data_IF_004970402971
#
_entry.id   IF_004970402971
#
_cell.length_a   1.000
_cell.length_b   1.000
_cell.length_c   1.000
_cell.angle_alpha   90.00
_cell.angle_beta   90.00
_cell.angle_gamma   90.00
#
_symmetry.space_group_name_H-M   'P 1'
#
loop_
_entity.id
_entity.type
_entity.pdbx_description
1 polymer ?
#
# COMPACT_ATOMS: atom_id res chain seq x y z
N UNK A 1 14.57 -25.17 -3.52
CA UNK A 1 16.07 -24.72 -3.76
C UNK A 1 16.47 -23.29 -4.19
N UNK A 2 16.45 -22.73 -5.40
CA UNK A 2 16.55 -21.18 -5.24
C UNK A 2 16.20 -20.10 -3.88
N UNK A 3 15.01 -20.45 -3.40
CA UNK A 3 14.91 -19.84 -2.14
C UNK A 3 15.46 -20.24 -1.12
N UNK A 4 16.35 -21.07 -1.16
CA UNK A 4 16.34 -21.91 0.31
C UNK A 4 14.79 -21.97 1.62
N UNK A 5 14.14 -23.07 0.21
CA UNK A 5 12.86 -23.64 0.83
C UNK A 5 11.71 -22.57 1.84
N UNK A 6 12.14 -21.55 1.53
CA UNK A 6 10.96 -20.07 2.11
C UNK A 6 10.73 -18.98 1.69
N UNK A 7 9.58 -18.40 1.15
CA UNK A 7 9.59 -17.10 0.34
C UNK A 7 8.55 -16.25 0.79
N UNK A 8 8.88 -14.68 0.13
CA UNK A 8 7.78 -13.79 0.47
C UNK A 8 7.34 -13.43 -1.06
N UNK A 9 6.06 -13.62 -1.41
CA UNK A 9 5.45 -13.15 -2.43
C UNK A 9 4.46 -11.76 -2.45
N UNK A 10 4.92 -11.39 -3.65
CA UNK A 10 3.80 -10.04 -3.85
C UNK A 10 3.50 -9.94 -5.51
N UNK A 11 2.97 -9.18 -5.88
CA UNK A 11 2.57 -9.07 -7.48
C UNK A 11 3.38 -7.77 -7.89
N UNK A 12 3.12 -6.77 -8.93
CA UNK A 12 3.73 -5.86 -9.25
C UNK A 12 3.89 -4.93 -7.90
N UNK A 13 2.56 -4.72 -7.44
CA UNK A 13 2.56 -3.89 -6.62
C UNK A 13 2.72 -4.14 -5.09
N UNK A 14 1.64 -4.79 -4.71
CA UNK A 14 0.95 -4.96 -3.84
C UNK A 14 1.22 -6.71 -3.04
N UNK A 15 1.52 -6.45 -1.51
CA UNK A 15 1.90 -7.82 -1.04
C UNK A 15 0.30 -8.60 -0.04
N UNK A 16 0.64 -9.62 -0.32
CA UNK A 16 -0.68 -9.96 0.55
C UNK A 16 -0.82 -9.79 1.90
N UNK A 17 -0.63 -8.90 1.96
CA UNK A 17 -0.61 -8.43 3.81
C UNK A 17 -1.66 -8.92 4.79
N UNK A 18 -2.91 -8.32 4.47
CA UNK A 18 -3.53 -8.11 4.53
C UNK A 18 -4.62 -10.05 4.32
N UNK A 19 -4.05 -10.49 3.44
CA UNK A 19 -4.10 -12.15 3.92
C UNK A 19 -3.23 -13.04 5.14
N UNK A 20 -2.06 -12.21 5.25
CA UNK A 20 -1.68 -13.07 6.15
C UNK A 20 -2.05 -13.88 7.60
N UNK A 21 -2.94 -13.40 7.76
CA UNK A 21 -3.50 -14.23 9.18
C UNK A 21 -4.35 -15.85 8.28
N UNK A 22 -4.11 -16.42 7.44
CA UNK A 22 -4.44 -17.67 6.84
C UNK A 22 -2.99 -18.39 7.52
N UNK A 23 -1.64 -17.80 7.39
CA UNK A 23 -0.25 -18.48 7.28
C UNK A 23 -0.15 -18.15 8.90
N UNK A 24 -1.30 -17.77 9.90
CA UNK A 24 -0.51 -17.64 11.51
C UNK A 24 0.20 -16.25 11.65
N UNK A 25 -0.57 -14.81 10.74
CA UNK A 25 0.26 -13.85 10.47
C UNK A 25 1.60 -13.57 9.69
N UNK A 26 1.58 -14.60 9.33
CA UNK A 26 3.22 -14.81 8.58
C UNK A 26 2.72 -14.52 7.22
N UNK A 27 3.86 -14.05 6.60
CA UNK A 27 3.60 -14.25 5.06
C UNK A 27 4.63 -15.07 4.21
N UNK A 28 5.38 -15.88 5.27
CA UNK A 28 6.42 -16.61 5.03
C UNK A 28 5.61 -17.86 4.05
N UNK A 29 5.44 -18.22 3.10
CA UNK A 29 5.35 -19.13 2.22
C UNK A 29 6.63 -20.77 1.98
N UNK A 30 6.14 -21.46 2.61
CA UNK A 30 6.93 -22.42 2.18
C UNK A 30 6.08 -23.60 1.23
N UNK A 31 5.00 -23.33 1.20
CA UNK A 31 4.48 -24.61 -0.01
C UNK A 31 4.18 -23.71 -1.36
N UNK A 32 3.32 -24.14 -2.50
CA UNK A 32 3.20 -23.78 -3.48
C UNK A 32 1.59 -23.20 -2.76
N UNK A 33 1.46 -23.94 -2.09
CA UNK A 33 -0.14 -23.79 -1.92
C UNK A 33 -0.52 -22.46 -0.61
N UNK A 34 1.16 -22.80 0.17
CA UNK A 34 0.74 -21.14 0.77
C UNK A 34 0.65 -19.84 -0.03
N UNK A 35 1.80 -20.24 -1.23
CA UNK A 35 1.69 -18.86 -2.34
C UNK A 35 0.13 -18.68 -2.89
N UNK A 36 -0.29 -19.77 -3.34
CA UNK A 36 -1.77 -19.35 -3.78
C UNK A 36 -2.68 -19.01 -2.59
N UNK A 37 -2.88 -19.58 -1.84
CA UNK A 37 -3.97 -19.05 -0.60
C UNK A 37 -3.84 -17.75 -0.37
N UNK A 38 -2.39 -17.04 0.02
CA UNK A 38 -2.41 -15.97 0.23
C UNK A 38 -2.58 -15.00 -1.42
N UNK A 39 -2.33 -15.48 -2.67
CA UNK A 39 -2.89 -14.38 -3.44
C UNK A 39 -4.30 -14.21 -3.54
N UNK A 40 -4.76 -15.42 -3.61
CA UNK A 40 -6.17 -15.83 -3.93
C UNK A 40 -7.64 -14.86 -2.81
N UNK A 41 -6.53 -15.00 -1.53
CA UNK A 41 -7.36 -14.06 -0.22
C UNK A 41 -6.94 -12.90 0.28
N UNK A 42 -6.44 -12.20 -0.84
CA UNK A 42 -5.51 -10.67 -0.77
C UNK A 42 -6.48 -9.66 -1.30
N UNK A 43 -7.51 -8.72 -1.04
CA UNK A 43 -7.86 -7.73 -1.19
C UNK A 43 -6.83 -6.62 -2.04
N UNK A 44 -5.57 -6.78 -1.66
CA UNK A 44 -4.33 -5.83 -2.07
C UNK A 44 -4.06 -6.83 -3.74
N UNK A 45 -3.99 -7.84 -3.28
CA UNK A 45 -3.76 -8.67 -4.71
C UNK A 45 -4.91 -8.47 -5.35
N UNK A 46 -6.04 -8.73 -4.98
CA UNK A 46 -7.10 -8.02 -6.62
C UNK A 46 -7.42 -6.59 -6.87
N UNK A 47 -6.84 -5.84 -5.45
CA UNK A 47 -7.10 -4.44 -6.63
C UNK A 47 -5.52 -4.16 -7.70
N UNK A 48 -4.60 -4.82 -7.49
CA UNK A 48 -3.66 -4.78 -8.50
C UNK A 48 -3.56 -5.34 -9.53
N UNK A 49 -4.50 -6.43 -9.92
CA UNK A 49 -5.66 -7.23 -10.62
C UNK A 49 -6.62 -6.29 -11.83
N UNK A 50 -7.52 -6.05 -10.51
CA UNK A 50 -8.56 -5.20 -11.38
C UNK A 50 -8.55 -3.90 -11.27
N UNK A 51 -7.74 -2.98 -10.43
CA UNK A 51 -8.00 -1.45 -10.16
C UNK A 51 -7.06 -0.62 -10.35
N UNK A 52 -6.05 -1.06 -10.49
CA UNK A 52 -4.75 0.12 -10.10
C UNK A 52 -4.81 0.30 -11.44
N UNK A 53 -5.06 -0.28 -12.82
CA UNK A 53 -4.96 0.13 -13.84
C UNK A 53 -6.21 0.84 -14.16
N UNK A 54 -7.45 1.08 -14.11
CA UNK A 54 -8.26 1.82 -13.77
C UNK A 54 -8.15 3.21 -13.16
N UNK A 55 -7.54 3.69 -11.61
CA UNK A 55 -7.08 4.32 -11.10
C UNK A 55 -6.54 5.31 -12.04
N UNK A 56 -4.97 4.78 -12.32
CA UNK A 56 -4.14 5.77 -13.48
C UNK A 56 -5.31 6.41 -14.59
N UNK A 57 -6.17 6.01 -15.05
CA UNK A 57 -6.99 5.98 -16.35
C UNK A 57 -8.10 6.82 -15.90
N UNK A 58 -8.51 7.50 -14.65
CA UNK A 58 -9.41 8.32 -14.54
C UNK A 58 -8.74 9.76 -13.93
N UNK A 59 -7.36 9.34 -13.35
CA UNK A 59 -6.56 10.98 -13.09
C UNK A 59 -5.58 11.20 -14.14
N UNK A 60 -5.83 11.03 -15.33
CA UNK A 60 -5.22 11.68 -16.44
C UNK A 60 -5.91 12.76 -17.23
N UNK A 61 -5.03 13.12 -17.40
CA UNK A 61 -5.43 15.04 -17.81
C UNK A 61 -6.41 15.23 -18.90
N UNK A 62 -7.71 15.00 -18.84
CA UNK A 62 -9.00 15.11 -19.77
C UNK A 62 -10.16 14.36 -19.28
N UNK A 63 -9.98 13.33 -18.17
CA UNK A 63 -10.89 12.22 -17.75
C UNK A 63 -12.12 13.47 -16.87
N UNK A 64 -12.30 14.18 -16.48
CA UNK A 64 -12.62 15.01 -15.25
C UNK A 64 -13.67 15.95 -16.53
N UNK A 65 -15.09 14.68 -16.79
CA UNK A 65 -16.07 15.46 -17.91
C UNK A 65 -16.99 14.20 -17.96
N UNK A 66 -16.63 13.44 -17.92
CA UNK A 66 -17.57 12.20 -17.92
C UNK A 66 -18.22 11.46 -16.80
N UNK A 67 -19.66 11.79 -16.76
CA UNK A 67 -20.75 11.57 -15.70
C UNK A 67 -20.21 9.97 -15.27
N UNK A 68 -20.44 9.60 -13.92
CA UNK A 68 -19.76 8.51 -13.30
C UNK A 68 -20.98 7.22 -13.43
N UNK A 69 -21.60 7.09 -13.94
CA UNK A 69 -22.75 6.15 -14.22
C UNK A 69 -23.27 5.35 -15.56
N UNK A 70 -21.65 5.27 -16.33
CA UNK A 70 -21.49 3.81 -17.17
C UNK A 70 -20.12 3.13 -17.03
N UNK A 71 -20.51 1.79 -17.42
CA UNK A 71 -19.22 0.92 -17.30
C UNK A 71 -19.14 1.11 -19.22
N UNK A 72 -18.57 2.65 -19.57
CA UNK A 72 -18.37 2.30 -21.02
C UNK A 72 -16.82 2.36 -21.23
N UNK A 73 -16.94 1.03 -22.12
CA UNK A 73 -15.96 0.44 -22.55
C UNK A 73 -14.39 1.62 -22.51
N UNK A 74 -13.25 0.94 -21.65
CA UNK A 74 -12.46 1.72 -21.72
C UNK A 74 -11.47 2.70 -22.87
N UNK A 75 -11.56 4.12 -23.20
CA UNK A 75 -10.98 4.72 -24.47
C UNK A 75 -9.87 3.73 -25.26
N UNK A 76 -9.78 3.38 -27.01
CA UNK A 76 -9.27 2.92 -27.06
C UNK A 76 -7.80 3.27 -26.65
N UNK A 77 -7.37 4.50 -26.31
CA UNK A 77 -5.78 5.05 -25.70
C UNK A 77 -5.44 4.13 -24.72
N UNK A 78 -6.22 4.01 -23.98
CA UNK A 78 -5.93 3.55 -22.51
C UNK A 78 -5.24 1.84 -22.65
N UNK A 79 -6.07 1.44 -24.17
CA UNK A 79 -5.21 0.31 -24.22
C UNK A 79 -3.88 0.46 -24.85
N UNK A 80 -3.68 1.51 -25.03
CA UNK A 80 -2.23 1.55 -25.81
C UNK A 80 -1.27 2.09 -24.96
N UNK A 81 -1.78 2.76 -23.84
CA UNK A 81 -0.67 2.93 -22.78
C UNK A 81 -0.74 1.76 -21.78
N UNK A 82 -0.83 0.59 -21.80
CA UNK A 82 -0.43 -0.83 -21.32
C UNK A 82 0.40 -1.34 -21.61
N UNK A 83 -0.30 -1.31 -23.65
CA UNK A 83 0.60 -2.19 -24.26
C UNK A 83 1.86 -2.91 -23.40
N UNK A 84 1.80 -4.35 -23.18
CA UNK A 84 2.95 -5.23 -23.11
C UNK A 84 2.84 -4.80 -21.37
N UNK A 85 2.49 -4.67 -20.36
CA UNK A 85 2.36 -4.83 -19.50
C UNK A 85 1.87 -6.33 -19.08
N UNK A 86 3.14 -6.83 -18.47
CA UNK A 86 2.41 -8.38 -17.72
C UNK A 86 2.27 -8.16 -16.21
N UNK A 87 1.51 -9.16 -15.82
CA UNK A 87 0.89 -9.28 -14.35
C UNK A 87 2.53 -10.24 -13.86
N UNK A 88 3.12 -9.77 -12.93
CA UNK A 88 4.74 -10.61 -12.45
C UNK A 88 4.14 -11.52 -11.21
N UNK A 89 4.78 -12.42 -10.85
CA UNK A 89 4.85 -12.98 -9.42
C UNK A 89 5.86 -12.63 -9.27
N UNK A 90 6.52 -11.68 -8.44
CA UNK A 90 7.38 -11.73 -7.47
C UNK A 90 7.79 -12.61 -6.29
N UNK A 91 8.76 -12.96 -6.23
CA UNK A 91 9.44 -14.11 -4.97
C UNK A 91 10.91 -14.23 -4.93
N UNK A 92 10.85 -13.39 -3.52
CA UNK A 92 11.87 -12.97 -2.71
C UNK A 92 12.20 -14.06 -1.42
N UNK A 93 13.14 -14.37 -1.19
CA UNK A 93 13.72 -15.00 -0.59
C UNK A 93 12.60 -14.02 1.25
N UNK A 94 12.61 -15.38 2.34
CA UNK A 94 12.01 -14.87 3.10
C UNK A 94 13.28 -14.51 4.15
N UNK A 95 12.78 -13.58 4.74
CA UNK A 95 13.73 -12.61 5.68
C UNK A 95 12.90 -12.03 7.09
N UNK A 96 13.27 -12.81 7.81
CA UNK A 96 13.03 -11.97 9.37
C UNK A 96 13.53 -10.54 9.74
N UNK A 97 12.50 -9.80 9.53
CA UNK A 97 12.81 -7.90 9.80
C UNK A 97 12.06 -7.96 10.62
N UNK A 98 12.84 -6.88 11.58
CA UNK A 98 12.61 -6.40 12.58
C UNK A 98 11.22 -5.20 11.90
N UNK A 99 10.55 -4.77 12.47
CA UNK A 99 9.69 -4.00 12.15
C UNK A 99 10.06 -2.88 12.87
N UNK A 100 9.96 -2.71 13.89
CA UNK A 100 11.27 -1.39 14.04
C UNK A 100 12.04 -0.46 13.58
N UNK A 101 12.51 -1.37 12.45
CA UNK A 101 13.71 -0.63 11.53
C UNK A 101 13.41 -0.51 10.26
N UNK A 102 11.72 -0.60 10.43
CA UNK A 102 11.13 -0.34 8.75
C UNK A 102 11.00 1.31 8.62
N UNK A 103 10.58 1.94 7.44
CA UNK A 103 10.82 3.10 7.31
C UNK A 103 9.93 3.53 6.11
N UNK A 104 9.04 4.64 6.00
CA UNK A 104 8.61 4.91 4.58
C UNK A 104 9.00 6.04 4.57
N UNK A 105 9.40 6.05 3.77
CA UNK A 105 10.43 7.37 2.51
C UNK A 105 9.98 8.28 1.64
N UNK A 106 9.74 9.58 2.02
CA UNK A 106 9.12 10.23 0.90
C UNK A 106 10.16 11.11 0.32
N UNK A 107 10.49 11.15 -1.40
CA UNK A 107 11.63 11.81 -2.00
C UNK A 107 10.86 12.31 -3.40
N UNK A 108 11.46 13.40 -3.52
CA UNK A 108 10.98 14.36 -4.61
C UNK A 108 12.57 14.65 -5.56
N UNK A 109 12.97 14.28 -6.75
CA UNK A 109 14.13 14.69 -7.62
C UNK A 109 15.36 14.21 -7.22
N UNK A 110 14.91 13.24 -6.19
CA UNK A 110 16.01 12.00 -5.50
C UNK A 110 16.50 12.46 -4.40
N UNK A 111 15.98 13.58 -3.90
CA UNK A 111 15.89 14.25 -2.27
C UNK A 111 14.48 13.63 -1.31
N UNK A 112 15.15 13.17 -0.28
CA UNK A 112 14.28 12.91 0.71
C UNK A 112 13.67 13.69 1.77
N UNK A 113 12.26 14.04 1.49
CA UNK A 113 11.71 15.16 2.13
C UNK A 113 10.96 15.09 3.24
N UNK A 114 10.76 13.28 3.10
CA UNK A 114 10.09 13.06 4.92
C UNK A 114 10.50 12.05 4.75
N UNK A 115 10.49 11.26 6.42
CA UNK A 115 10.45 9.97 6.67
C UNK A 115 9.62 9.53 7.89
N UNK A 116 9.29 8.03 7.70
CA UNK A 116 8.52 8.16 9.31
C UNK A 116 8.40 6.68 9.24
N UNK A 117 8.39 6.27 11.05
CA UNK A 117 8.31 4.50 11.06
C UNK A 117 6.85 4.13 10.43
N UNK A 118 7.34 2.71 9.86
CA UNK A 118 6.22 1.85 9.18
C UNK A 118 5.26 1.62 9.80
N UNK A 119 5.90 0.51 11.26
CA UNK A 119 5.08 0.13 12.21
C UNK A 119 4.31 1.59 13.02
N UNK A 120 3.03 2.07 12.46
CA UNK A 120 2.35 2.99 13.06
C UNK A 120 1.55 2.92 14.72
N UNK A 121 1.92 1.59 15.12
CA UNK A 121 1.24 0.94 16.23
C UNK A 121 1.51 0.75 17.26
N UNK A 122 3.51 0.56 17.46
CA UNK A 122 4.46 0.42 18.16
C UNK A 122 5.30 1.77 18.58
N UNK A 123 5.45 1.92 19.88
CA UNK A 123 6.20 2.68 20.23
C UNK A 123 7.91 2.46 20.53
N UNK A 124 8.61 2.22 20.13
CA UNK A 124 10.00 2.15 20.31
C UNK A 124 10.84 3.13 20.50
N UNK A 125 11.53 2.88 21.96
CA UNK A 125 12.00 3.99 22.69
C UNK A 125 13.66 4.34 22.22
N UNK A 126 13.92 3.49 21.55
CA UNK A 126 15.54 3.22 20.62
C UNK A 126 15.61 3.96 19.55
N UNK A 127 14.05 4.12 19.22
CA UNK A 127 14.32 5.13 17.74
C UNK A 127 14.63 6.54 18.19
N UNK A 128 14.01 7.23 19.56
CA UNK A 128 14.67 8.40 19.58
C UNK A 128 15.63 8.66 19.54
N UNK A 129 16.69 8.63 20.12
CA UNK A 129 17.90 8.66 20.43
C UNK A 129 18.74 8.19 18.90
N UNK A 130 18.00 7.46 18.22
CA UNK A 130 18.71 7.39 16.79
C UNK A 130 18.25 8.53 15.58
N UNK A 131 17.39 9.35 16.20
CA UNK A 131 16.94 10.30 14.93
C UNK A 131 17.88 10.58 13.78
N UNK A 132 18.78 11.00 14.36
CA UNK A 132 20.15 12.38 13.79
C UNK A 132 20.21 11.12 12.51
N UNK A 133 20.72 10.05 13.30
CA UNK A 133 21.51 8.93 12.33
C UNK A 133 20.88 8.43 11.17
N UNK A 134 19.45 7.62 11.56
CA UNK A 134 18.30 7.57 10.77
C UNK A 134 18.17 8.20 9.58
N UNK A 135 17.95 9.46 9.61
CA UNK A 135 18.02 10.84 9.01
C UNK A 135 19.44 10.54 8.24
N UNK A 136 20.21 10.84 8.29
CA UNK A 136 21.92 11.06 7.48
C UNK A 136 21.65 9.23 6.60
N UNK A 137 21.35 7.90 7.03
CA UNK A 137 21.27 7.55 6.95
C UNK A 137 20.15 6.94 5.30
N UNK A 138 19.07 7.76 5.47
CA UNK A 138 17.80 7.54 4.37
C UNK A 138 18.05 8.43 3.28
N UNK A 139 18.79 9.46 4.14
CA UNK A 139 18.83 10.99 2.96
C UNK A 139 20.15 10.38 1.94
N UNK A 140 21.26 9.83 2.41
CA UNK A 140 22.32 9.31 1.73
C UNK A 140 21.89 8.25 0.32
N UNK A 141 20.80 7.23 1.26
CA UNK A 141 20.49 6.07 -0.03
C UNK A 141 19.74 7.12 -0.78
N UNK A 142 18.74 7.75 -0.54
CA UNK A 142 17.53 8.72 -1.44
C UNK A 142 18.33 9.01 -2.29
N UNK A 143 19.57 9.74 -2.32
CA UNK A 143 20.24 11.40 -2.93
C UNK A 143 21.45 9.76 -3.92
N UNK A 144 21.67 8.72 -3.55
CA UNK A 144 22.23 7.96 -4.01
C UNK A 144 21.69 6.85 -5.27
N UNK A 145 20.51 6.40 -5.30
CA UNK A 145 20.31 5.29 -5.72
C UNK A 145 18.49 6.01 -6.48
N UNK A 146 17.86 6.97 -5.23
CA UNK A 146 16.36 7.19 -6.03
C UNK A 146 16.58 8.45 -6.82
N UNK A 147 17.43 9.25 -6.90
CA UNK A 147 17.70 10.59 -8.18
C UNK A 147 17.59 9.97 -9.18
N UNK A 148 17.59 8.67 -9.75
CA UNK A 148 17.67 8.16 -11.25
C UNK A 148 17.32 8.53 -12.32
N UNK A 149 17.30 8.81 -13.33
CA UNK A 149 16.58 9.12 -14.64
C UNK A 149 15.77 7.88 -14.92
N UNK A 150 15.50 6.39 -14.45
CA UNK A 150 14.55 5.95 -14.72
C UNK A 150 13.38 5.49 -13.61
N UNK A 151 13.88 6.15 -12.88
CA UNK A 151 12.57 6.47 -11.97
C UNK A 151 11.83 7.85 -12.14
N UNK A 152 10.31 7.61 -11.74
CA UNK A 152 9.59 9.01 -11.47
C UNK A 152 10.63 10.35 -10.38
N UNK A 153 10.03 11.12 -10.97
CA UNK A 153 10.62 12.25 -10.24
C UNK A 153 10.42 12.32 -8.56
N UNK A 154 9.19 12.29 -8.16
CA UNK A 154 8.50 11.77 -6.88
C UNK A 154 7.71 10.70 -6.63
N UNK A 155 8.48 9.76 -5.71
CA UNK A 155 8.51 8.22 -5.19
C UNK A 155 8.45 8.50 -3.74
N UNK A 156 7.58 7.33 -3.01
CA UNK A 156 7.30 6.43 -2.06
C UNK A 156 8.42 5.43 -1.82
N UNK A 157 8.74 5.21 -0.83
CA UNK A 157 9.71 4.16 -1.04
C UNK A 157 10.03 3.67 0.42
N UNK A 158 9.84 2.43 0.63
CA UNK A 158 9.61 1.64 2.05
C UNK A 158 11.50 1.08 2.33
N UNK A 159 11.92 1.63 3.26
CA UNK A 159 13.41 0.96 3.81
C UNK A 159 13.62 0.45 5.07
N UNK A 160 14.55 -0.75 5.03
CA UNK A 160 14.86 -1.88 6.15
C UNK A 160 16.74 -1.24 6.59
N UNK A 161 16.52 -0.30 8.03
CA UNK A 161 18.18 0.13 8.75
C UNK A 161 18.27 -1.34 9.66
N UNK A 162 19.03 -1.79 9.23
CA UNK A 162 19.76 -2.85 9.85
C UNK A 162 20.84 -2.41 10.91
N UNK A 163 21.35 -3.46 11.86
CA UNK A 163 21.92 -2.79 13.01
C UNK A 163 23.60 -2.60 12.99
N UNK A 164 23.58 -2.75 11.36
CA UNK A 164 25.01 -2.22 10.81
C UNK A 164 24.86 -0.74 10.10
N UNK A 165 24.09 -0.39 10.80
CA UNK A 165 23.71 0.99 9.74
C UNK A 165 23.42 1.03 7.92
N UNK A 166 23.46 -0.23 7.82
CA UNK A 166 22.96 -0.99 6.53
C UNK A 166 21.77 -0.90 6.09
N UNK A 167 20.90 -0.01 4.96
CA UNK A 167 19.68 0.73 4.68
C UNK A 167 19.61 -0.28 3.08
N UNK A 168 18.38 -1.00 3.25
CA UNK A 168 18.09 -1.79 1.97
C UNK A 168 16.61 -1.27 1.80
N UNK A 169 16.22 -1.11 0.57
CA UNK A 169 14.73 -0.70 -0.43
C UNK A 169 14.37 -2.12 -0.30
N UNK A 170 13.44 -1.63 0.51
CA UNK A 170 11.92 -3.22 0.83
C UNK A 170 11.17 -2.85 -0.90
N UNK A 171 10.37 -1.78 -0.52
CA UNK A 171 9.49 -1.53 -1.34
C UNK A 171 9.61 -0.03 -2.38
N UNK A 172 8.69 0.38 -3.63
CA UNK A 172 8.86 1.39 -4.14
C UNK A 172 6.87 1.71 -4.40
N UNK A 173 6.61 2.44 -4.51
CA UNK A 173 5.11 3.09 -4.39
C UNK A 173 5.39 4.58 -5.20
N UNK A 174 3.78 4.52 -5.91
CA UNK A 174 3.54 5.90 -6.64
C UNK A 174 3.94 7.33 -5.15
N UNK A 175 4.30 8.63 -5.71
CA UNK A 175 3.85 9.67 -4.68
C UNK A 175 2.47 10.12 -4.93
N UNK A 176 1.80 9.37 -4.58
CA UNK A 176 -0.32 9.67 -4.71
C UNK A 176 -0.90 9.14 -3.71
N UNK A 177 -1.97 9.56 -3.58
CA UNK A 177 -3.13 9.63 -2.11
C UNK A 177 -3.67 8.52 -2.00
N UNK A 178 -3.17 7.67 -2.91
CA UNK A 178 -3.94 6.26 -2.99
C UNK A 178 -2.82 5.17 -2.51
N UNK A 179 -1.66 5.88 -1.90
CA UNK A 179 0.23 5.27 -1.06
C UNK A 179 -0.58 5.61 0.60
N UNK A 180 -0.67 4.97 1.60
CA UNK A 180 -1.21 5.42 2.43
C UNK A 180 0.62 6.03 3.55
N UNK A 181 0.26 7.63 3.64
CA UNK A 181 1.00 8.26 4.34
C UNK A 181 1.52 7.74 5.43
N UNK A 182 1.10 7.15 6.00
CA UNK A 182 1.82 6.32 7.61
C UNK A 182 1.77 7.35 8.86
N UNK A 183 2.65 8.13 9.17
CA UNK A 183 2.43 8.96 10.08
C UNK A 183 2.32 10.50 9.80
N UNK A 184 2.28 10.75 8.23
CA UNK A 184 2.12 12.13 7.76
C UNK A 184 0.52 12.04 7.05
N UNK A 185 0.13 13.34 6.11
CA UNK A 185 -0.67 13.43 5.69
C UNK A 185 -0.63 13.78 3.95
N UNK A 186 -1.02 13.71 3.43
CA UNK A 186 -0.46 14.12 1.87
C UNK A 186 -0.58 15.66 1.68
N UNK A 187 -1.23 16.61 1.97
CA UNK A 187 -1.47 17.79 2.17
C UNK A 187 0.00 18.45 2.88
N UNK A 188 0.70 18.02 3.65
CA UNK A 188 1.65 18.13 4.32
C UNK A 188 2.92 17.84 2.96
N UNK A 189 2.97 16.66 2.78
CA UNK A 189 3.63 15.55 1.71
C UNK A 189 3.67 16.81 0.35
N UNK A 190 2.64 17.37 -0.10
CA UNK A 190 2.92 18.37 -1.31
C UNK A 190 3.38 19.41 -0.66
N UNK A 191 3.35 20.51 0.29
CA UNK A 191 3.71 21.30 0.49
C UNK A 191 5.35 20.79 0.67
N UNK A 192 5.70 20.20 1.32
CA UNK A 192 7.37 19.84 1.25
C UNK A 192 8.24 19.49 0.08
N UNK A 193 7.07 19.12 -0.98
CA UNK A 193 7.33 18.29 -2.12
C UNK A 193 8.31 19.82 -2.90
N UNK A 194 6.60 21.10 -2.92
CA UNK A 194 6.96 22.30 -3.29
C UNK A 194 7.60 23.04 -2.91
N UNK A 195 8.25 23.08 -1.97
CA UNK A 195 9.29 24.11 -1.01
C UNK A 195 10.76 23.16 -1.99
N UNK A 196 10.96 22.12 -2.07
CA UNK A 196 12.28 21.65 -3.01
C UNK A 196 12.46 21.98 -4.06
N UNK A 197 11.14 21.81 -4.80
CA UNK A 197 10.81 22.27 -6.31
C UNK A 197 11.82 23.71 -6.44
N UNK A 198 10.97 24.67 -5.61
CA UNK A 198 11.39 26.01 -5.15
C UNK A 198 12.85 26.00 -5.19
N UNK A 199 13.34 25.50 -4.02
CA UNK A 199 14.51 25.58 -3.93
C UNK A 199 15.85 25.22 -5.15
N UNK A 200 14.99 24.16 -5.85
CA UNK A 200 15.85 23.86 -6.73
C UNK A 200 15.77 24.80 -8.06
N UNK A 201 15.31 25.54 -8.84
CA UNK A 201 14.48 26.70 -9.66
C UNK A 201 15.39 28.37 -9.06
N UNK A 202 15.79 28.40 -8.30
CA UNK A 202 16.73 29.37 -7.84
C UNK A 202 17.83 29.15 -8.38
N UNK A 203 18.61 30.11 -8.82
CA UNK A 203 19.96 29.93 -9.35
C UNK A 203 21.51 29.09 -8.81
N UNK A 204 21.38 27.87 -9.13
CA UNK A 204 22.51 27.00 -9.02
C UNK A 204 23.34 26.99 -10.48
N UNK A 205 24.49 27.97 -10.51
CA UNK A 205 25.44 26.83 -12.05
C UNK A 205 25.96 25.92 -11.66
N UNK A 206 26.79 25.09 -12.59
CA UNK A 206 27.38 23.67 -12.12
C UNK A 206 27.89 23.53 -10.99
N UNK A 207 27.30 23.53 -9.97
CA UNK A 207 28.38 23.14 -8.49
C UNK A 207 28.42 21.61 -8.38
N UNK A 208 29.80 21.76 -7.93
CA UNK A 208 29.90 19.96 -7.40
C UNK A 208 28.67 19.52 -6.68
N UNK A 209 28.40 18.38 -6.66
CA UNK A 209 27.18 17.26 -6.05
C UNK A 209 27.53 18.11 -4.29
N UNK A 210 26.46 18.99 -3.91
CA UNK A 210 26.86 19.13 -2.35
C UNK A 210 26.54 17.95 -1.37
N UNK A 211 27.19 17.74 -0.33
CA UNK A 211 26.96 16.76 0.63
C UNK A 211 25.47 16.67 1.06
N UNK A 212 25.43 14.75 1.07
CA UNK A 212 23.50 15.08 1.40
C UNK A 212 23.07 16.03 2.76
N UNK A 213 22.26 17.10 2.54
CA UNK A 213 21.99 17.84 3.12
C UNK A 213 20.59 16.67 3.78
N UNK A 214 20.29 16.85 5.61
CA UNK A 214 19.18 16.40 6.50
C UNK A 214 18.50 17.95 6.58
N UNK A 215 18.77 19.06 6.11
CA UNK A 215 18.07 20.03 6.39
C UNK A 215 16.95 20.21 6.42
N UNK A 216 15.94 20.44 7.00
CA UNK A 216 14.33 20.60 6.07
C UNK A 216 13.73 18.77 6.22
N UNK A 217 14.19 18.02 6.15
CA UNK A 217 13.78 16.84 6.20
C UNK A 217 13.49 16.44 7.42
N UNK A 218 12.00 16.27 7.47
CA UNK A 218 11.16 16.19 7.82
C UNK A 218 11.05 14.19 8.73
N UNK A 219 11.50 13.91 9.98
CA UNK A 219 11.12 12.22 10.75
C UNK A 219 10.29 12.51 11.20
N UNK A 220 9.46 11.00 11.32
CA UNK A 220 8.40 10.99 12.23
C UNK A 220 8.04 9.90 12.89
N UNK A 221 8.01 9.74 13.96
CA UNK A 221 8.78 8.70 15.21
C UNK A 221 7.01 8.11 15.91
N UNK A 222 6.37 7.15 16.50
CA UNK A 222 5.39 6.95 17.36
C UNK A 222 6.10 7.78 18.56
N UNK A 223 5.74 8.65 19.02
CA UNK A 223 6.21 9.33 20.26
C UNK A 223 5.69 8.39 21.50
N UNK A 224 4.68 8.03 21.88
CA UNK A 224 4.48 7.51 23.01
C UNK A 224 3.75 6.04 23.12
N UNK A 225 3.79 5.40 24.26
CA UNK A 225 2.73 3.71 24.23
C UNK A 225 1.56 4.45 24.53
N UNK A 226 0.55 4.44 23.79
CA UNK A 226 -0.27 4.45 23.51
C UNK A 226 -1.20 3.01 24.29
N UNK A 227 -1.94 2.73 25.39
CA UNK A 227 -2.60 2.07 25.71
C UNK A 227 -3.15 0.69 24.81
N UNK A 228 -2.93 -0.70 24.77
CA UNK A 228 -3.36 -1.27 24.12
C UNK A 228 -3.79 -1.34 22.63
N UNK A 229 -3.40 -0.93 22.11
CA UNK A 229 -3.51 -0.91 20.50
C UNK A 229 -3.39 -2.35 19.52
N UNK A 230 -4.42 -2.61 18.82
CA UNK A 230 -4.25 -3.90 18.41
C UNK A 230 -2.86 -3.95 17.65
N UNK A 231 -2.19 -4.91 17.26
CA UNK A 231 -0.88 -5.10 16.34
C UNK A 231 -1.62 -4.56 15.10
N UNK A 232 -0.95 -4.54 14.01
CA UNK A 232 -1.25 -4.29 12.55
C UNK A 232 -1.77 -5.91 11.94
N UNK A 233 -1.33 -7.15 12.73
CA UNK A 233 -1.94 -8.56 12.32
C UNK A 233 -3.25 -8.47 13.28
N UNK A 234 -4.06 -7.63 13.52
CA UNK A 234 -5.44 -7.53 14.28
C UNK A 234 -6.44 -7.22 13.39
N UNK A 235 -5.73 -5.99 12.64
CA UNK A 235 -6.56 -4.82 11.54
C UNK A 235 -6.79 -6.31 10.20
N UNK A 236 -6.38 -6.73 9.97
CA UNK A 236 -5.91 -7.86 8.35
C UNK A 236 -7.01 -8.94 8.79
N UNK A 237 -7.95 -9.65 10.29
CA UNK A 237 -8.37 -10.27 9.95
C UNK A 237 -9.90 -10.04 10.05
N UNK A 238 -10.42 -8.68 10.16
CA UNK A 238 -11.82 -7.85 10.48
C UNK A 238 -12.21 -7.23 8.86
N UNK A 239 -13.32 -7.54 8.37
CA UNK A 239 -13.62 -6.78 7.29
C UNK A 239 -13.39 -5.43 6.71
N UNK A 240 -12.99 -4.49 5.42
CA UNK A 240 -12.69 -3.30 6.01
C UNK A 240 -13.80 -2.10 6.14
N UNK A 241 -14.62 -2.59 6.38
CA UNK A 241 -15.95 -1.84 7.06
C UNK A 241 -15.65 -1.29 8.69
N UNK A 242 -15.25 -2.36 9.42
CA UNK A 242 -15.00 -2.39 10.66
C UNK A 242 -13.82 -1.15 10.87
N UNK A 243 -13.04 -1.20 9.99
CA UNK A 243 -11.86 0.00 10.13
C UNK A 243 -12.46 1.63 10.42
N UNK A 244 -13.38 1.87 9.04
CA UNK A 244 -13.80 3.37 9.16
C UNK A 244 -14.86 3.91 10.25
N UNK A 245 -15.24 3.15 11.15
CA UNK A 245 -16.11 3.45 11.86
C UNK A 245 -15.83 3.91 13.05
N UNK A 246 -15.27 5.13 13.55
CA UNK A 246 -15.06 5.73 14.84
C UNK A 246 -15.99 4.64 15.90
N UNK A 247 -16.34 3.75 16.00
CA UNK A 247 -17.60 3.21 17.35
C UNK A 247 -18.81 3.38 16.86
N UNK A 248 -18.86 4.15 15.96
CA UNK A 248 -20.31 4.68 15.36
C UNK A 248 -21.15 3.60 14.66
N UNK A 249 -20.20 2.97 14.07
CA UNK A 249 -20.71 1.96 12.55
C UNK A 249 -21.32 0.49 12.48
N UNK A 250 -21.07 0.20 14.59
CA UNK A 250 -21.66 -1.15 14.52
C UNK A 250 -23.38 -1.13 15.06
N UNK A 251 -23.92 0.02 14.64
CA UNK A 251 -25.48 0.12 14.76
C UNK A 251 -25.74 0.53 13.42
N UNK A 252 -25.06 0.73 12.33
CA UNK A 252 -25.54 0.97 10.89
C UNK A 252 -25.21 -0.61 10.22
N UNK A 253 -24.07 -1.25 10.44
CA UNK A 253 -23.72 -2.84 10.06
C UNK A 253 -24.68 -3.43 11.02
N UNK A 254 -25.51 -3.80 12.16
CA UNK A 254 -26.68 -4.33 12.59
C UNK A 254 -27.76 -3.84 12.13
N UNK A 255 -27.79 -2.98 11.46
CA UNK A 255 -29.28 -2.64 10.70
C UNK A 255 -29.53 -3.12 9.38
N UNK A 256 -28.00 -2.70 8.34
CA UNK A 256 -27.87 -3.23 7.41
C UNK A 256 -28.01 -4.98 7.05
N UNK A 257 -27.75 -5.70 8.55
CA UNK A 257 -27.86 -6.96 8.74
C UNK A 257 -28.88 -7.31 8.75
N UNK A 258 -29.94 -6.47 9.55
CA UNK A 258 -31.60 -6.99 9.56
C UNK A 258 -32.30 -6.75 8.78
N UNK A 259 -31.64 -5.41 7.69
CA UNK A 259 -32.85 -5.31 6.41
C UNK A 259 -32.63 -6.51 5.31
N UNK A 260 -30.61 -6.90 5.48
CA UNK A 260 -30.89 -8.01 4.57
C UNK A 260 -31.55 -9.01 4.59
N UNK A 261 -31.78 -9.83 6.05
CA UNK A 261 -32.40 -10.42 6.67
C UNK A 261 -33.86 -10.44 6.62
N UNK A 262 -34.60 -9.43 6.71
CA UNK A 262 -36.17 -9.09 6.31
C UNK A 262 -36.30 -8.93 4.99
N UNK A 263 -35.48 -8.70 3.44
CA UNK A 263 -35.58 -8.60 2.79
C UNK A 263 -35.36 -10.34 1.90
N UNK A 264 -34.70 -11.70 2.65
CA UNK A 264 -34.72 -12.93 2.68
C UNK A 264 -35.90 -13.19 3.27
N UNK A 265 -36.72 -12.97 4.27
CA UNK A 265 -38.41 -13.46 4.39
C UNK A 265 -39.37 -13.16 3.54
N UNK A 266 -38.81 -12.06 2.78
CA UNK A 266 -40.06 -11.45 1.74
C UNK A 266 -40.18 -11.93 0.83
N UNK A 267 -38.92 -12.82 0.10
CA UNK A 267 -39.12 -13.83 -1.15
C UNK A 267 -39.64 -14.72 -0.94
N UNK A 268 -41.15 -14.76 -1.48
CA UNK A 268 -42.20 -15.46 -1.56
C UNK A 268 -41.73 -16.96 -2.33
N UNK A 269 -41.27 -17.67 -1.93
CA UNK A 269 -41.43 -19.14 -3.16
C UNK A 269 -41.88 -19.38 -4.22
N UNK A 270 -41.46 -19.85 -5.51
CA UNK A 270 -41.77 -19.91 -6.93
C UNK A 270 -42.95 -20.88 -6.42
N UNK A 271 -44.29 -20.25 -7.06
CA UNK A 271 -45.64 -21.65 -7.06
C UNK A 271 -45.04 -22.49 -7.96
N UNK A 272 -45.24 -23.48 -8.02
CA UNK A 272 -45.27 -24.69 -8.77
C UNK A 272 -46.26 -24.77 -9.33
N UNK A 273 -46.26 -24.90 -10.70
CA UNK A 273 -47.13 -25.09 -11.83
C UNK A 273 -46.98 -26.24 -12.19
N UNK A 274 -48.50 -26.62 -11.51
CA UNK A 274 -48.97 -27.87 -12.28
C UNK A 274 -48.71 -28.57 -13.85
N UNK A 275 -48.16 -29.48 -13.82
CA UNK A 275 -48.18 -30.41 -15.16
C UNK A 275 -48.90 -31.88 -15.27
N UNK A 276 -49.28 -31.83 -15.78
CA UNK A 276 -50.67 -33.23 -15.53
C UNK A 276 -49.83 -34.31 -16.16
N UNK A 277 -50.33 -35.49 -15.35
CA UNK A 277 -49.90 -36.91 -16.13
C UNK A 277 -50.59 -36.88 -17.42
N UNK A 278 -49.45 -37.50 -18.28
CA UNK A 278 -50.43 -38.27 -19.50
C UNK A 278 -50.61 -39.67 -19.28
N UNK A 279 -51.68 -40.15 -19.44
CA UNK A 279 -52.18 -41.29 -19.45
C UNK A 279 -51.83 -42.16 -20.82
N UNK A 280 -51.65 -43.39 -20.34
CA UNK A 280 -51.30 -44.38 -21.80
C UNK A 280 -52.01 -45.73 -20.73
N UNK A 281 -51.95 -46.63 -21.86
CA UNK A 281 -53.48 -46.89 -22.44
C UNK A 281 -54.39 -47.77 -20.74
#
# INVERSE_FOLDING_TARGET
>A
DRFGGTAFVKLNWSAPKDAAWLLGGSLKCVTPTDVITLLQSSDHIAHDLCDARRACLLDAPGASGADAAAPAAAPAAAHDAWRGHSWVLVMRRWSNLRTSNEFRCFSVGGHLIAACQRDRYAHYEFLTPMRGQLLQLLTEFGERHLGKPCLPHAVVWDAYVDTANKVYLIDVAPFHESTDPILFEWPILHQLAARVEQNSSGEAGPAPRAAPSVEGVELRLVEEQQHVTPTAQLYYGLPHDFHQGEGKDVASLIAAARDAASAQSSAEPPQEGATGEPAEP
#
